data_IF_926815964428
#
_entry.id   IF_926815964428
#
_cell.length_a   1.000
_cell.length_b   1.000
_cell.length_c   1.000
_cell.angle_alpha   90.00
_cell.angle_beta   90.00
_cell.angle_gamma   90.00
#
_symmetry.space_group_name_H-M   'P 1'
#
loop_
_entity.id
_entity.type
_entity.pdbx_description
1 polymer ?
#
# COMPACT_ATOMS: atom_id res chain seq x y z
N UNK A 1 -4.98 13.79 -17.87
CA UNK A 1 -6.12 14.61 -18.07
C UNK A 1 -6.50 13.32 -19.40
N UNK A 2 -7.47 12.82 -18.77
CA UNK A 2 -8.21 11.99 -19.76
C UNK A 2 -9.97 12.90 -20.37
N UNK A 3 -10.10 11.90 -21.30
CA UNK A 3 -11.77 12.83 -21.76
C UNK A 3 -12.20 11.45 -22.13
N UNK A 4 -13.34 11.62 -21.13
CA UNK A 4 -14.67 11.22 -21.16
C UNK A 4 -15.42 10.96 -22.14
N UNK A 5 -16.15 10.32 -23.40
CA UNK A 5 -17.04 10.08 -24.36
C UNK A 5 -17.88 11.07 -24.52
N UNK A 6 -17.89 12.27 -23.46
CA UNK A 6 -18.89 13.63 -23.83
C UNK A 6 -18.19 14.67 -23.64
N UNK A 7 -17.24 14.38 -23.99
CA UNK A 7 -16.21 16.05 -23.59
C UNK A 7 -15.74 16.39 -22.51
N UNK A 8 -16.40 15.98 -21.33
CA UNK A 8 -16.24 16.39 -19.87
C UNK A 8 -14.76 16.20 -19.94
N UNK A 9 -13.81 17.41 -19.39
CA UNK A 9 -12.06 16.92 -19.09
C UNK A 9 -12.56 17.18 -17.55
N UNK A 10 -11.97 15.89 -16.58
CA UNK A 10 -11.35 16.11 -15.66
C UNK A 10 -10.22 16.50 -15.20
N UNK A 11 -9.32 17.41 -14.69
CA UNK A 11 -8.20 17.50 -14.47
C UNK A 11 -7.72 16.67 -12.58
N UNK A 12 -6.98 15.64 -12.19
CA UNK A 12 -6.83 15.40 -11.40
C UNK A 12 -5.10 15.32 -11.12
N UNK A 13 -4.74 16.21 -9.87
CA UNK A 13 -3.26 15.83 -9.92
C UNK A 13 -3.10 14.48 -8.91
N UNK A 14 -3.02 13.47 -9.23
CA UNK A 14 -2.15 12.18 -9.24
C UNK A 14 -0.99 12.08 -8.74
N UNK A 15 -0.54 12.42 -7.78
CA UNK A 15 0.99 12.65 -6.97
C UNK A 15 0.93 11.13 -6.82
N UNK A 16 1.48 9.95 -7.57
CA UNK A 16 2.16 8.95 -6.89
C UNK A 16 3.89 9.05 -6.58
N UNK A 17 4.07 9.32 -5.69
CA UNK A 17 5.48 9.39 -5.01
C UNK A 17 5.89 7.86 -5.28
N UNK A 18 6.63 7.14 -5.86
CA UNK A 18 7.23 6.17 -5.82
C UNK A 18 8.48 6.20 -5.17
N UNK A 19 8.76 5.84 -3.46
CA UNK A 19 9.99 6.24 -3.14
C UNK A 19 10.08 7.71 -2.59
N UNK A 20 9.60 8.51 -1.25
CA UNK A 20 10.23 9.29 -0.63
C UNK A 20 11.36 8.69 0.00
N UNK A 21 12.35 9.62 -0.40
CA UNK A 21 13.74 9.40 0.95
C UNK A 21 13.11 9.36 2.56
N UNK A 22 13.26 8.54 3.00
CA UNK A 22 12.84 8.13 4.76
C UNK A 22 12.89 9.20 5.66
N UNK A 23 14.31 9.53 5.26
CA UNK A 23 14.56 10.66 6.46
C UNK A 23 15.62 11.30 5.72
N UNK A 24 15.10 12.87 6.24
CA UNK A 24 16.15 14.09 5.97
C UNK A 24 16.56 14.57 6.99
N UNK A 25 18.07 14.72 7.67
CA UNK A 25 18.23 15.55 8.69
C UNK A 25 19.22 17.06 8.41
N UNK A 26 18.30 17.71 9.01
CA UNK A 26 18.80 19.49 8.23
C UNK A 26 19.29 19.91 9.74
N UNK A 27 20.78 20.10 9.57
CA UNK A 27 21.52 20.16 10.68
C UNK A 27 22.22 22.04 10.62
N UNK A 28 20.83 23.10 11.29
CA UNK A 28 21.22 24.54 10.91
C UNK A 28 21.87 25.11 12.18
N UNK A 29 22.27 24.24 13.34
CA UNK A 29 23.05 25.37 14.68
C UNK A 29 24.55 25.23 14.35
N UNK A 30 25.09 24.63 13.51
CA UNK A 30 26.62 24.97 13.09
C UNK A 30 27.47 24.16 13.69
N UNK A 31 27.70 23.44 14.85
CA UNK A 31 28.14 22.70 15.34
C UNK A 31 28.00 21.35 15.15
N UNK A 32 26.94 20.73 14.93
CA UNK A 32 26.37 19.43 13.87
C UNK A 32 26.59 18.26 14.73
N UNK A 33 26.21 19.12 16.08
CA UNK A 33 26.45 17.91 17.77
C UNK A 33 25.10 16.77 17.38
N UNK A 34 23.89 17.54 17.61
CA UNK A 34 22.83 16.35 17.26
C UNK A 34 22.70 16.23 16.10
N UNK A 35 22.90 16.39 14.50
CA UNK A 35 22.60 15.83 13.47
C UNK A 35 23.37 14.86 12.89
N UNK A 36 24.55 14.61 13.71
CA UNK A 36 25.88 13.83 13.19
C UNK A 36 25.53 12.55 13.58
N UNK A 37 24.79 12.82 15.09
CA UNK A 37 24.50 11.53 15.91
C UNK A 37 22.62 11.11 15.61
N UNK A 38 21.78 11.81 14.81
CA UNK A 38 20.43 11.58 14.04
C UNK A 38 21.29 10.80 13.02
N UNK A 39 22.44 11.35 11.69
CA UNK A 39 22.54 10.53 11.09
C UNK A 39 23.05 9.19 11.21
N UNK A 40 24.46 9.17 12.24
CA UNK A 40 24.30 7.87 13.05
C UNK A 40 23.34 6.60 13.40
N UNK A 41 22.29 7.23 13.82
CA UNK A 41 21.33 6.54 14.20
C UNK A 41 20.82 5.49 13.26
N UNK A 42 20.32 6.49 12.45
CA UNK A 42 20.11 6.35 11.12
C UNK A 42 20.85 5.36 10.14
N UNK A 43 22.04 5.23 10.34
CA UNK A 43 22.85 4.55 9.81
C UNK A 43 22.73 3.01 10.02
N UNK A 44 22.59 3.35 11.93
CA UNK A 44 22.63 2.20 12.39
C UNK A 44 21.79 0.69 12.90
N UNK A 45 20.53 1.62 12.28
CA UNK A 45 19.10 1.24 11.73
C UNK A 45 19.21 1.12 9.95
N UNK A 46 20.04 1.12 9.22
CA UNK A 46 19.94 0.63 7.64
C UNK A 46 19.25 1.51 7.00
N UNK A 47 18.45 2.63 7.62
CA UNK A 47 17.56 3.57 7.13
C UNK A 47 18.51 4.30 5.91
N UNK A 48 17.76 4.73 4.58
CA UNK A 48 18.33 5.73 3.18
C UNK A 48 17.71 7.02 4.08
N UNK A 49 18.86 7.92 4.07
CA UNK A 49 18.74 9.15 4.87
C UNK A 49 19.57 10.24 4.21
N UNK A 50 19.20 11.30 3.88
CA UNK A 50 19.87 12.30 3.58
C UNK A 50 20.30 13.37 4.77
N UNK A 51 21.93 14.07 4.61
CA UNK A 51 22.31 15.20 5.83
C UNK A 51 22.61 16.63 4.93
N UNK A 52 22.09 17.82 5.34
CA UNK A 52 22.43 18.66 5.11
C UNK A 52 22.75 19.75 6.34
N UNK A 53 23.40 20.96 6.36
CA UNK A 53 23.93 21.94 7.26
C UNK A 53 22.97 23.42 6.45
N UNK A 54 22.66 23.21 5.13
CA UNK A 54 21.55 24.31 4.39
C UNK A 54 20.14 24.24 4.50
N UNK A 55 19.07 25.06 4.22
CA UNK A 55 17.73 24.83 4.54
C UNK A 55 17.81 24.50 3.06
N UNK A 56 17.09 23.12 2.95
CA UNK A 56 16.35 22.89 1.19
C UNK A 56 16.01 23.19 0.39
N UNK A 57 15.84 23.41 -0.76
CA UNK A 57 14.34 24.08 -1.48
C UNK A 57 13.22 23.46 -1.73
N UNK A 58 13.36 21.76 -1.24
CA UNK A 58 12.51 20.79 -1.77
C UNK A 58 12.08 19.58 -0.56
N UNK A 59 11.23 20.10 0.40
CA UNK A 59 11.21 18.51 1.61
C UNK A 59 10.01 17.63 0.80
N UNK A 60 9.55 17.92 -0.25
CA UNK A 60 8.51 17.20 -0.30
C UNK A 60 9.04 15.62 -0.77
N UNK A 61 10.33 15.52 -1.11
CA UNK A 61 11.29 14.24 -1.26
C UNK A 61 11.20 13.18 -0.15
N UNK A 62 10.56 13.29 0.70
CA UNK A 62 10.98 13.00 2.45
C UNK A 62 10.00 12.71 3.07
N UNK A 63 10.30 11.20 3.49
CA UNK A 63 9.07 11.03 4.19
C UNK A 63 8.73 11.71 5.78
N UNK A 64 9.79 11.64 6.18
CA UNK A 64 10.26 12.54 7.38
C UNK A 64 12.01 13.41 7.23
N UNK A 65 11.49 14.86 8.33
CA UNK A 65 12.44 15.70 8.40
C UNK A 65 12.88 15.78 9.63
N UNK A 66 14.09 16.28 9.81
CA UNK A 66 14.97 16.41 11.60
C UNK A 66 15.13 17.91 11.85
N UNK A 67 14.93 18.72 11.91
CA UNK A 67 15.66 20.28 11.75
C UNK A 67 16.19 20.17 13.21
N UNK A 68 17.49 20.71 13.44
CA UNK A 68 18.55 20.94 14.80
C UNK A 68 18.85 22.08 14.53
N UNK A 69 17.98 22.66 15.39
CA UNK A 69 18.56 24.34 15.08
C UNK A 69 18.61 24.78 16.53
N UNK A 70 19.74 23.78 17.65
CA UNK A 70 21.00 23.51 18.50
C UNK A 70 20.50 24.87 19.88
N UNK A 71 21.35 24.74 20.54
CA UNK A 71 21.26 25.49 22.07
C UNK A 71 22.10 26.85 22.00
N UNK A 72 22.24 28.12 22.78
CA UNK A 72 22.84 28.49 22.64
C UNK A 72 24.27 28.39 23.39
N UNK A 73 25.30 28.68 22.45
CA UNK A 73 25.74 29.96 21.76
C UNK A 73 25.07 29.51 20.26
N UNK A 74 25.34 28.06 19.82
CA UNK A 74 25.55 27.88 18.56
C UNK A 74 23.94 27.10 18.22
N UNK A 75 23.29 28.14 17.76
CA UNK A 75 21.73 27.86 17.53
C UNK A 75 21.74 28.85 15.87
N UNK A 76 20.33 28.34 15.26
CA UNK A 76 19.70 28.64 14.37
C UNK A 76 18.57 29.15 14.85
N UNK A 77 18.21 30.46 14.82
CA UNK A 77 16.78 31.21 14.40
C UNK A 77 15.49 30.94 12.88
N UNK A 78 15.17 30.13 13.33
CA UNK A 78 13.89 29.81 11.89
C UNK A 78 13.72 30.92 11.44
N UNK A 79 14.15 31.61 10.06
CA UNK A 79 13.21 32.60 9.78
C UNK A 79 11.98 32.38 9.35
N UNK A 80 11.05 33.05 8.98
CA UNK A 80 9.69 32.95 8.21
C UNK A 80 9.59 32.28 7.19
N UNK A 81 10.82 32.34 6.29
CA UNK A 81 10.53 31.81 4.99
C UNK A 81 10.56 30.50 5.25
N UNK A 82 11.75 29.71 6.03
CA UNK A 82 11.84 28.18 6.38
C UNK A 82 10.46 27.94 7.59
N UNK A 83 10.44 28.50 8.24
CA UNK A 83 9.16 27.82 8.81
C UNK A 83 7.98 28.03 8.52
N UNK A 84 7.60 28.64 7.04
CA UNK A 84 6.44 28.71 5.85
C UNK A 84 6.66 27.28 5.17
N UNK A 85 8.12 27.03 4.54
CA UNK A 85 8.47 26.20 3.77
C UNK A 85 8.20 24.52 4.94
N UNK A 86 8.00 24.37 6.07
CA UNK A 86 8.02 23.33 7.40
C UNK A 86 6.64 23.53 7.14
N UNK A 87 5.99 24.37 7.58
CA UNK A 87 4.38 24.39 7.47
C UNK A 87 3.82 23.64 6.67
N UNK A 88 4.22 24.12 5.00
CA UNK A 88 3.42 23.74 3.62
C UNK A 88 4.20 21.78 3.94
N UNK A 89 5.20 21.92 3.99
CA UNK A 89 5.32 20.23 4.57
C UNK A 89 4.67 19.36 5.12
N UNK A 90 4.20 20.11 6.33
CA UNK A 90 3.29 19.39 7.23
C UNK A 90 2.01 19.35 6.83
N UNK A 91 1.15 19.95 6.25
CA UNK A 91 0.02 20.07 5.47
C UNK A 91 -0.37 19.36 4.18
N UNK A 92 1.15 18.77 3.45
CA UNK A 92 1.09 17.79 2.72
C UNK A 92 1.04 16.04 3.37
N UNK A 93 1.06 16.38 4.22
CA UNK A 93 1.37 15.12 5.30
C UNK A 93 2.82 14.56 5.85
N UNK A 94 3.51 15.57 6.21
CA UNK A 94 5.27 15.45 6.26
C UNK A 94 5.46 15.16 7.57
N UNK A 95 6.52 14.51 7.94
CA UNK A 95 6.60 14.33 9.65
C UNK A 95 7.74 14.75 9.82
N UNK A 96 7.46 15.90 10.84
CA UNK A 96 8.89 16.67 11.25
C UNK A 96 9.09 16.45 12.72
N UNK A 97 10.49 16.56 13.00
CA UNK A 97 11.05 16.33 14.15
C UNK A 97 11.56 18.08 14.04
N UNK A 98 11.71 18.53 15.37
CA UNK A 98 12.45 19.87 15.71
C UNK A 98 12.97 19.81 17.07
N UNK A 99 14.29 20.06 17.45
CA UNK A 99 14.86 20.69 18.48
C UNK A 99 15.12 21.85 18.58
N UNK A 100 15.15 22.62 19.58
CA UNK A 100 15.98 23.86 19.85
C UNK A 100 15.89 24.14 21.13
N UNK A 101 17.20 24.81 21.75
CA UNK A 101 16.93 25.37 22.89
C UNK A 101 15.93 26.39 23.65
N UNK A 102 15.92 27.64 22.01
CA UNK A 102 15.42 28.91 22.47
C UNK A 102 14.25 28.56 21.74
N UNK A 103 13.92 27.72 20.84
CA UNK A 103 12.70 27.46 19.75
C UNK A 103 11.35 27.78 20.19
N UNK A 104 10.80 27.17 21.34
CA UNK A 104 9.52 27.58 21.68
C UNK A 104 8.83 28.48 22.68
N UNK A 105 10.01 29.02 23.40
CA UNK A 105 9.75 30.33 23.91
C UNK A 105 10.16 31.54 23.58
N UNK A 106 11.31 31.43 23.20
CA UNK A 106 12.23 32.83 23.94
C UNK A 106 11.96 33.48 22.46
N UNK A 107 12.82 32.41 21.29
CA UNK A 107 12.62 33.02 19.57
C UNK A 107 10.87 32.83 19.09
N UNK A 108 10.09 32.60 19.84
CA UNK A 108 8.76 32.73 19.50
C UNK A 108 8.21 34.20 20.29
N UNK A 109 8.81 34.75 21.07
CA UNK A 109 8.47 36.32 21.31
C UNK A 109 9.15 37.15 20.62
N UNK A 110 10.16 36.93 19.57
CA UNK A 110 10.97 37.83 19.03
C UNK A 110 10.70 37.65 17.18
N UNK A 111 10.80 36.27 17.23
CA UNK A 111 10.52 35.97 15.54
C UNK A 111 9.38 34.89 15.18
N UNK A 112 8.33 35.03 15.58
CA UNK A 112 7.32 33.77 15.52
C UNK A 112 7.01 33.67 14.24
N UNK A 113 7.27 32.08 14.09
CA UNK A 113 7.37 31.30 12.61
C UNK A 113 6.40 30.43 12.54
N UNK A 114 5.38 29.98 11.10
CA UNK A 114 4.18 29.72 11.04
C UNK A 114 3.70 28.15 11.18
N UNK A 115 4.97 27.59 11.24
CA UNK A 115 5.24 26.24 11.75
C UNK A 115 4.77 25.74 13.09
N UNK A 116 5.53 26.72 14.21
CA UNK A 116 5.53 26.38 15.81
C UNK A 116 3.93 26.18 16.19
N UNK A 117 2.84 26.85 15.49
CA UNK A 117 1.83 26.59 16.02
C UNK A 117 1.62 24.78 15.34
N UNK A 118 1.66 24.25 14.65
CA UNK A 118 1.40 22.96 14.26
C UNK A 118 1.73 21.92 15.04
N UNK A 119 2.97 22.05 15.74
CA UNK A 119 3.32 21.25 16.89
C UNK A 119 2.06 20.95 17.92
N UNK A 120 1.82 22.19 18.49
CA UNK A 120 0.52 21.96 19.57
C UNK A 120 1.62 21.82 20.72
N UNK A 121 2.68 23.00 20.99
CA UNK A 121 3.33 23.03 22.06
C UNK A 121 3.33 24.22 22.64
N UNK A 122 3.40 24.78 23.70
CA UNK A 122 3.37 26.18 24.18
C UNK A 122 5.02 26.27 25.30
N UNK A 123 5.52 27.36 24.91
CA UNK A 123 6.55 27.80 25.71
C UNK A 123 6.34 28.40 26.25
N UNK A 124 6.48 28.00 27.90
CA UNK A 124 6.22 28.62 29.35
C UNK A 124 7.23 29.97 30.06
N UNK A 125 8.42 29.07 29.44
CA UNK A 125 9.31 30.42 29.94
C UNK A 125 10.62 30.01 29.43
N UNK A 126 11.84 30.73 29.38
CA UNK A 126 13.49 30.56 29.09
C UNK A 126 13.46 29.90 30.46
N UNK A 127 14.40 29.11 30.99
CA UNK A 127 15.10 28.12 32.12
C UNK A 127 16.45 28.14 32.14
N UNK A 128 17.16 28.41 33.39
CA UNK A 128 18.21 28.56 33.41
C UNK A 128 18.96 27.11 33.86
N UNK A 129 19.20 25.97 33.14
CA UNK A 129 20.30 25.39 32.79
C UNK A 129 20.21 24.25 34.45
N UNK A 130 18.87 23.90 34.25
CA UNK A 130 18.81 22.96 35.11
C UNK A 130 18.09 21.38 34.40
N UNK A 131 18.66 21.06 32.90
CA UNK A 131 18.10 19.87 32.34
C UNK A 131 19.39 18.58 33.19
N UNK A 132 18.91 17.45 33.49
CA UNK A 132 19.47 16.92 33.77
C UNK A 132 19.56 15.17 32.98
N UNK A 133 18.82 14.37 33.96
CA UNK A 133 18.26 13.63 33.55
C UNK A 133 16.84 13.07 32.72
N UNK A 134 16.55 13.15 31.66
CA UNK A 134 15.88 12.95 30.51
C UNK A 134 15.01 11.64 30.67
N UNK A 135 13.71 11.01 31.13
CA UNK A 135 13.06 10.19 31.12
C UNK A 135 11.77 10.25 30.57
N UNK A 136 11.26 9.07 29.47
CA UNK A 136 10.42 9.05 29.38
C UNK A 136 8.96 8.78 30.11
N UNK A 137 8.12 9.13 28.93
CA UNK A 137 6.36 8.74 29.88
C UNK A 137 6.35 7.22 29.26
N UNK A 138 6.33 6.66 30.66
CA UNK A 138 5.49 5.09 30.44
C UNK A 138 4.21 5.23 29.71
N UNK A 139 3.32 5.65 29.55
CA UNK A 139 2.13 5.33 28.72
C UNK A 139 2.31 6.16 26.87
N UNK A 140 3.38 5.75 26.43
CA UNK A 140 4.35 6.26 25.36
C UNK A 140 4.99 5.69 24.76
N UNK A 141 5.59 5.55 23.83
CA UNK A 141 6.64 5.26 23.08
C UNK A 141 7.58 5.19 22.99
N UNK A 142 7.98 6.01 24.35
CA UNK A 142 9.25 6.34 24.97
C UNK A 142 9.43 5.83 26.32
N UNK A 143 8.15 4.73 26.60
CA UNK A 143 8.35 4.11 27.86
C UNK A 143 9.32 3.25 28.55
N UNK A 144 9.94 3.04 29.85
CA UNK A 144 10.97 2.62 30.05
C UNK A 144 12.65 3.32 29.66
N UNK A 145 12.52 4.59 28.38
CA UNK A 145 14.12 5.08 28.43
C UNK A 145 14.27 6.19 29.21
N UNK A 146 15.36 6.47 29.52
CA UNK A 146 16.05 7.16 30.43
C UNK A 146 17.04 7.62 29.57
N UNK A 147 17.89 8.88 29.98
CA UNK A 147 18.95 9.32 29.27
C UNK A 147 19.66 10.66 30.35
N UNK A 148 20.32 10.42 30.69
CA UNK A 148 21.42 11.69 31.51
C UNK A 148 21.99 12.64 29.84
N UNK A 149 21.64 13.84 30.43
CA UNK A 149 22.30 14.80 29.26
C UNK A 149 23.22 15.66 29.25
N UNK A 150 24.02 15.49 28.37
CA UNK A 150 25.23 16.01 28.29
C UNK A 150 25.03 17.00 26.79
N UNK A 151 24.53 17.71 26.56
CA UNK A 151 24.58 18.64 25.33
C UNK A 151 25.27 19.55 25.44
N UNK A 152 25.85 21.01 24.17
CA UNK A 152 26.55 21.95 23.96
C UNK A 152 25.49 22.78 25.15
N UNK A 153 24.41 22.59 25.39
CA UNK A 153 24.20 23.55 26.50
C UNK A 153 22.69 23.29 27.21
N UNK A 154 22.33 23.29 28.61
CA UNK A 154 21.10 22.96 29.73
C UNK A 154 20.37 24.16 29.45
N UNK A 155 20.67 25.54 28.74
CA UNK A 155 19.16 26.69 29.00
C UNK A 155 18.74 26.39 28.36
N UNK A 156 17.20 25.46 28.17
CA UNK A 156 16.10 25.04 27.16
C UNK A 156 15.51 25.98 27.84
N UNK A 157 14.04 26.07 26.74
CA UNK A 157 12.77 26.64 27.12
C UNK A 157 12.01 25.37 27.62
N UNK A 158 11.32 25.79 28.61
CA UNK A 158 10.05 25.08 29.56
C UNK A 158 8.50 24.65 28.66
N UNK A 159 8.47 24.01 28.08
CA UNK A 159 7.14 23.68 27.36
C UNK A 159 5.82 22.95 28.00
N UNK A 160 5.30 22.85 27.47
CA UNK A 160 3.61 22.26 28.02
C UNK A 160 2.77 21.95 26.46
N UNK A 161 2.13 20.53 26.59
CA UNK A 161 1.27 19.97 25.30
C UNK A 161 0.15 20.96 25.89
N UNK A 162 -0.44 20.65 24.14
CA UNK A 162 -1.24 21.77 24.08
C UNK A 162 -2.61 20.90 23.10
N UNK A 163 -3.60 21.02 22.73
CA UNK A 163 -4.80 21.21 21.72
C UNK A 163 -4.64 19.08 21.55
N UNK A 164 -4.68 18.24 22.05
CA UNK A 164 -4.24 16.62 22.21
C UNK A 164 -2.76 16.43 21.97
N UNK A 165 -2.15 17.16 21.98
CA UNK A 165 -0.64 16.48 21.92
C UNK A 165 -0.31 15.68 23.27
N UNK A 166 1.01 15.70 23.58
CA UNK A 166 1.53 14.71 24.53
C UNK A 166 3.00 14.98 25.04
N UNK A 167 3.24 14.62 25.90
CA UNK A 167 4.53 14.70 26.43
C UNK A 167 5.21 13.27 26.14
N UNK A 168 6.38 13.09 26.10
CA UNK A 168 6.99 11.93 25.61
C UNK A 168 8.65 11.87 26.55
N UNK A 169 8.98 13.09 26.98
CA UNK A 169 9.96 13.00 28.22
C UNK A 169 9.99 14.43 28.99
N UNK A 170 10.38 13.92 30.05
CA UNK A 170 10.33 15.06 31.12
C UNK A 170 11.86 14.71 31.99
N UNK A 171 12.02 15.82 32.35
CA UNK A 171 13.65 16.22 33.10
C UNK A 171 13.06 15.60 34.32
N UNK A 172 13.94 14.91 35.16
CA UNK A 172 13.88 14.19 36.32
C UNK A 172 13.70 15.24 37.57
N UNK A 173 14.57 16.37 37.36
CA UNK A 173 14.77 17.01 38.62
C UNK A 173 15.17 18.73 38.70
N UNK A 174 14.54 19.61 37.94
CA UNK A 174 12.99 19.81 38.56
C UNK A 174 12.06 19.30 37.63
N UNK A 175 11.00 18.88 38.10
CA UNK A 175 10.34 18.07 37.05
C UNK A 175 9.74 18.99 35.89
N UNK A 176 9.61 18.50 34.51
CA UNK A 176 9.27 19.64 33.76
C UNK A 176 9.16 18.80 32.03
N UNK A 177 8.37 19.26 31.23
CA UNK A 177 8.54 18.52 29.94
C UNK A 177 9.35 19.08 29.11
N UNK A 178 10.05 18.13 28.70
CA UNK A 178 10.65 18.90 27.63
C UNK A 178 11.26 17.97 25.94
N UNK A 179 10.01 17.49 25.75
CA UNK A 179 10.40 16.80 24.33
C UNK A 179 8.33 16.35 24.34
N UNK A 180 7.59 16.82 23.18
CA UNK A 180 6.15 16.65 22.87
C UNK A 180 6.10 16.04 21.89
N UNK A 181 4.97 15.25 21.74
CA UNK A 181 4.48 14.78 20.45
C UNK A 181 3.39 15.00 20.07
N UNK A 182 2.72 15.11 18.78
CA UNK A 182 1.86 15.21 18.67
C UNK A 182 1.17 14.72 16.71
N UNK A 183 0.19 13.93 17.68
CA UNK A 183 -0.68 13.07 16.23
C UNK A 183 -2.32 13.36 16.50
N UNK A 184 -2.47 15.04 15.35
CA UNK A 184 -4.03 15.12 15.81
C UNK A 184 -4.93 14.15 15.06
N UNK A 185 -4.05 12.92 14.48
CA UNK A 185 -5.20 11.86 13.68
C UNK A 185 -5.40 12.19 12.49
N UNK A 186 -5.19 13.62 12.19
CA UNK A 186 -4.85 14.34 10.54
C UNK A 186 -3.61 14.51 9.57
N UNK A 187 -3.59 13.42 8.83
CA UNK A 187 -2.45 13.79 8.16
C UNK A 187 -1.13 13.92 8.40
N UNK A 188 -0.96 15.07 9.17
CA UNK A 188 0.95 15.28 9.56
C UNK A 188 0.68 14.73 11.15
N UNK A 189 2.24 14.51 11.05
CA UNK A 189 2.97 14.04 12.89
C UNK A 189 3.98 15.19 13.20
N UNK A 190 4.00 15.49 14.58
CA UNK A 190 5.19 16.36 14.83
C UNK A 190 5.90 15.78 15.83
N UNK A 191 7.49 15.87 16.35
CA UNK A 191 7.84 15.65 17.84
C UNK A 191 8.60 16.89 17.85
N UNK A 192 8.29 17.88 19.36
CA UNK A 192 9.19 18.87 19.37
C UNK A 192 9.52 18.79 20.75
N UNK A 193 11.13 18.97 20.52
CA UNK A 193 12.10 19.03 22.12
C UNK A 193 12.78 20.37 22.34
N UNK A 194 12.98 20.60 23.83
CA UNK A 194 13.81 21.27 23.80
C UNK A 194 14.97 21.23 23.59
N UNK A 195 15.22 20.14 24.24
CA UNK A 195 16.61 19.32 24.48
C UNK A 195 17.30 18.91 23.06
N UNK A 196 18.51 18.84 23.10
CA UNK A 196 19.57 18.54 22.09
C UNK A 196 19.35 16.48 21.50
N UNK A 197 18.86 16.52 20.74
CA UNK A 197 19.32 14.86 20.94
C UNK A 197 20.40 14.37 20.77
N UNK A 198 22.06 15.49 20.23
CA UNK A 198 22.81 14.93 20.49
C UNK A 198 24.03 14.84 22.19
N UNK A 199 22.68 15.75 22.54
CA UNK A 199 23.01 15.89 24.44
C UNK A 199 22.84 14.33 25.01
N UNK A 200 21.67 13.54 24.51
CA UNK A 200 21.34 12.14 25.01
C UNK A 200 22.66 11.38 25.12
N UNK A 201 22.90 10.59 26.48
CA UNK A 201 24.15 9.96 26.87
C UNK A 201 23.16 8.18 26.43
N UNK A 202 24.50 7.82 25.59
CA UNK A 202 23.38 6.23 25.60
C UNK A 202 24.00 5.62 26.67
N UNK A 203 22.80 4.78 26.73
CA UNK A 203 22.97 3.40 28.42
C UNK A 203 22.88 1.98 27.58
N UNK A 204 22.53 1.57 28.36
CA UNK A 204 21.38 0.07 28.47
C UNK A 204 20.40 0.62 27.21
N UNK A 205 19.98 -0.05 26.28
CA UNK A 205 18.31 -0.82 26.05
C UNK A 205 17.43 -0.86 27.00
N UNK A 206 16.27 0.11 26.83
CA UNK A 206 15.97 1.03 25.88
C UNK A 206 16.76 1.91 25.42
N UNK A 207 17.44 2.79 26.68
CA UNK A 207 17.89 4.39 26.04
C UNK A 207 19.13 4.19 25.17
N UNK A 208 18.71 3.96 23.79
CA UNK A 208 20.30 4.24 22.98
C UNK A 208 19.49 5.04 21.83
N UNK A 209 20.03 6.25 21.24
CA UNK A 209 19.82 7.24 20.45
C UNK A 209 19.40 6.30 19.23
N UNK A 210 20.23 5.12 18.83
CA UNK A 210 19.55 3.90 17.77
C UNK A 210 18.18 3.78 18.16
N UNK A 211 17.64 3.14 19.82
CA UNK A 211 16.89 3.02 19.41
C UNK A 211 15.57 3.97 19.94
N UNK A 212 15.75 5.38 20.11
CA UNK A 212 14.92 6.61 20.19
C UNK A 212 14.62 6.59 19.15
N UNK A 213 15.66 7.19 18.14
CA UNK A 213 15.39 6.82 15.95
C UNK A 213 14.49 6.17 15.66
N UNK A 214 14.57 4.90 16.05
CA UNK A 214 13.33 3.72 15.74
C UNK A 214 12.38 3.98 16.39
N UNK A 215 12.14 4.67 17.69
CA UNK A 215 10.97 4.51 18.05
C UNK A 215 10.39 6.35 17.17
N UNK A 216 11.21 7.60 16.98
CA UNK A 216 10.45 8.33 16.31
C UNK A 216 10.24 8.17 15.26
N UNK A 217 11.28 7.18 13.96
CA UNK A 217 10.80 6.79 12.64
C UNK A 217 9.06 5.70 13.02
N UNK A 218 8.60 5.15 13.76
CA UNK A 218 7.96 4.20 14.03
C UNK A 218 6.87 5.09 14.11
N UNK A 219 6.69 6.33 15.06
CA UNK A 219 6.02 7.24 15.56
C UNK A 219 5.24 8.10 14.08
N UNK A 220 6.60 8.28 13.28
CA UNK A 220 6.13 8.96 12.03
C UNK A 220 5.49 7.93 11.34
N UNK A 221 5.30 7.08 10.82
CA UNK A 221 4.87 5.56 10.25
C UNK A 221 5.71 5.60 8.91
N UNK A 222 7.04 5.72 9.07
CA UNK A 222 8.28 6.06 7.94
C UNK A 222 8.51 4.57 7.44
N UNK A 223 8.23 3.37 7.95
CA UNK A 223 8.68 2.11 7.61
C UNK A 223 7.14 2.08 6.94
N UNK A 224 5.77 2.59 6.90
CA UNK A 224 4.44 2.51 6.54
C UNK A 224 3.91 1.63 8.16
N UNK A 225 2.32 1.42 7.80
CA UNK A 225 1.90 0.72 9.11
C UNK A 225 2.84 -0.94 8.86
N UNK A 226 3.42 -1.39 9.94
CA UNK A 226 3.71 -2.38 10.21
C UNK A 226 3.41 -3.32 10.16
N UNK A 227 1.63 -3.27 10.27
CA UNK A 227 0.63 -4.12 10.13
C UNK A 227 0.13 -4.04 8.53
N UNK A 228 0.18 -4.59 7.31
CA UNK A 228 -0.14 -4.55 6.16
C UNK A 228 -0.83 -6.55 6.15
N UNK A 229 -1.80 -6.53 5.32
CA UNK A 229 -2.36 -8.21 5.22
C UNK A 229 -2.34 -8.07 3.37
N UNK A 230 -2.14 -8.95 2.65
CA UNK A 230 -2.27 -9.42 1.63
C UNK A 230 -2.08 -10.79 1.09
N UNK A 231 -2.93 -10.86 -0.47
CA UNK A 231 -2.85 -12.38 -0.71
C UNK A 231 -2.82 -12.52 -2.15
N UNK A 232 -2.35 -13.49 -2.81
CA UNK A 232 -2.03 -13.77 -3.98
C UNK A 232 -2.72 -15.44 -4.86
N UNK A 233 -3.43 -15.65 -5.65
CA UNK A 233 -3.63 -16.87 -5.86
C UNK A 233 -3.47 -17.65 -7.64
N UNK A 234 -2.56 -18.39 -7.57
CA UNK A 234 -2.37 -18.98 -8.92
C UNK A 234 -2.66 -20.71 -9.07
N UNK A 235 -3.07 -20.84 -10.07
CA UNK A 235 -4.19 -20.02 -10.82
C UNK A 235 -5.60 -19.31 -10.33
N UNK A 236 -6.15 -18.42 -10.41
CA UNK A 236 -7.51 -18.16 -10.42
C UNK A 236 -8.88 -18.65 -11.17
N UNK A 237 -8.45 -19.62 -12.57
CA UNK A 237 -9.44 -19.64 -13.50
C UNK A 237 -9.10 -21.38 -13.19
N UNK A 238 -9.86 -21.95 -13.01
CA UNK A 238 -9.30 -23.63 -13.26
C UNK A 238 -10.50 -24.34 -13.50
N UNK A 239 -10.39 -25.57 -14.07
CA UNK A 239 -11.17 -26.44 -13.91
C UNK A 239 -11.80 -27.33 -12.68
N UNK A 240 -13.11 -27.95 -12.64
CA UNK A 240 -12.98 -28.67 -12.07
C UNK A 240 -12.39 -29.81 -11.07
N UNK A 241 -12.09 -30.08 -9.90
CA UNK A 241 -10.93 -30.80 -9.37
C UNK A 241 -9.63 -30.38 -9.26
N UNK A 242 -9.26 -29.25 -9.78
CA UNK A 242 -7.63 -28.86 -10.38
C UNK A 242 -7.75 -28.12 -8.46
N UNK A 243 -6.17 -28.08 -8.89
CA UNK A 243 -5.71 -27.47 -6.83
C UNK A 243 -5.55 -25.70 -7.57
N UNK A 244 -5.46 -24.84 -6.49
CA UNK A 244 -5.03 -23.38 -6.51
C UNK A 244 -3.96 -23.15 -5.25
N UNK A 245 -2.76 -22.65 -5.84
CA UNK A 245 -2.04 -22.36 -4.58
C UNK A 245 -2.28 -20.76 -4.05
N UNK A 246 -2.17 -20.81 -2.89
CA UNK A 246 -2.46 -19.21 -2.57
C UNK A 246 -0.91 -18.99 -1.81
N UNK A 247 -0.38 -17.68 -1.88
CA UNK A 247 0.27 -16.66 -1.61
C UNK A 247 0.08 -15.81 -0.43
N UNK A 248 0.64 -16.11 1.24
CA UNK A 248 0.74 -14.90 1.63
C UNK A 248 1.51 -13.82 1.51
N UNK A 249 0.60 -12.64 1.41
CA UNK A 249 2.26 -11.82 0.55
C UNK A 249 2.10 -10.61 2.07
N UNK A 250 1.13 -11.12 3.36
CA UNK A 250 1.07 -9.51 4.60
C UNK A 250 2.97 -9.60 5.29
N UNK A 251 2.45 -8.25 5.75
CA UNK A 251 3.64 -8.41 6.69
C UNK A 251 4.30 -9.40 7.61
N UNK A 252 5.29 -9.66 7.72
CA UNK A 252 6.38 -10.58 8.49
C UNK A 252 6.24 -10.18 10.03
N UNK A 253 5.33 -9.20 10.01
CA UNK A 253 5.07 -9.39 12.20
C UNK A 253 4.01 -10.36 12.28
N UNK A 254 3.24 -10.49 11.77
CA UNK A 254 1.93 -11.50 12.28
C UNK A 254 2.48 -12.72 12.13
N UNK A 255 2.28 -13.30 13.45
CA UNK A 255 2.81 -14.73 13.65
C UNK A 255 1.60 -15.97 13.34
N UNK A 256 0.46 -15.40 13.47
CA UNK A 256 -0.69 -16.32 12.91
C UNK A 256 -1.89 -16.17 12.29
N UNK A 257 -1.91 -17.42 11.01
CA UNK A 257 -2.78 -17.06 10.13
C UNK A 257 -4.13 -17.94 10.21
N UNK A 258 -5.45 -17.78 9.73
CA UNK A 258 -6.43 -18.36 9.64
C UNK A 258 -6.75 -18.07 8.12
N UNK A 259 -6.83 -19.28 7.09
CA UNK A 259 -7.66 -19.17 5.82
C UNK A 259 -8.70 -19.61 5.77
N UNK A 260 -9.38 -19.04 5.01
CA UNK A 260 -10.99 -19.91 4.80
C UNK A 260 -11.51 -20.12 3.23
N UNK A 261 -11.69 -20.86 3.00
CA UNK A 261 -12.19 -21.70 1.43
C UNK A 261 -12.95 -21.79 1.26
N UNK A 262 -14.51 -21.16 1.64
CA UNK A 262 -15.81 -21.71 1.14
C UNK A 262 -15.42 -23.03 -0.19
N UNK A 263 -16.27 -23.90 0.17
CA UNK A 263 -16.23 -24.77 -1.46
C UNK A 263 -14.78 -25.27 -1.63
N UNK A 264 -13.71 -25.57 -1.18
CA UNK A 264 -12.36 -25.76 -1.27
C UNK A 264 -12.56 -26.76 -0.45
N UNK A 265 -11.58 -27.48 -0.82
CA UNK A 265 -10.60 -28.51 0.17
C UNK A 265 -9.38 -28.55 0.33
N UNK A 266 -8.47 -28.16 1.24
CA UNK A 266 -9.38 -28.15 3.25
C UNK A 266 -10.30 -26.82 2.91
N UNK A 267 -11.31 -26.83 3.74
CA UNK A 267 -12.48 -24.92 3.66
C UNK A 267 -11.10 -24.33 4.63
N UNK A 268 -10.25 -24.83 5.57
CA UNK A 268 -9.47 -23.84 6.12
C UNK A 268 -8.23 -24.21 6.32
N UNK A 269 -7.16 -23.35 6.28
CA UNK A 269 -5.18 -23.64 6.19
C UNK A 269 -4.92 -22.51 7.23
N UNK A 270 -4.03 -22.96 8.55
CA UNK A 270 -3.07 -21.89 9.10
C UNK A 270 -1.61 -22.18 8.45
N UNK A 271 -1.36 -22.61 7.04
CA UNK A 271 -0.72 -22.69 6.68
C UNK A 271 0.22 -21.41 5.59
N UNK A 272 1.45 -21.08 5.55
CA UNK A 272 1.55 -19.29 5.23
C UNK A 272 1.25 -19.49 3.65
N UNK A 273 1.51 -21.02 2.63
CA UNK A 273 1.18 -20.58 1.39
C UNK A 273 0.41 -22.12 1.01
N UNK A 274 -1.36 -22.40 1.50
CA UNK A 274 -1.74 -23.49 1.33
C UNK A 274 -2.11 -23.72 0.01
N UNK A 275 -2.38 -24.97 -0.35
CA UNK A 275 -3.02 -25.04 -1.73
C UNK A 275 -4.34 -26.43 -1.14
N UNK A 276 -4.91 -25.81 -2.46
CA UNK A 276 -6.92 -25.71 -1.97
C UNK A 276 -6.85 -26.39 -3.69
N UNK A 277 -7.87 -27.63 -3.25
CA UNK A 277 -8.54 -28.07 -4.39
C UNK A 277 -10.44 -27.71 -4.40
N UNK A 278 -10.43 -27.07 -5.68
CA UNK A 278 -12.14 -26.86 -5.79
C UNK A 278 -13.12 -28.07 -6.85
N UNK A 279 -13.61 -28.54 -6.05
CA UNK A 279 -14.48 -30.10 -6.79
C UNK A 279 -15.74 -29.38 -7.12
N UNK A 280 -16.11 -28.28 -7.46
CA UNK A 280 -17.63 -28.04 -7.38
C UNK A 280 -17.57 -27.08 -8.65
N UNK A 281 -18.07 -26.56 -10.00
CA UNK A 281 -17.74 -25.57 -10.42
C UNK A 281 -18.43 -24.31 -9.77
N UNK A 282 -18.27 -22.64 -9.48
CA UNK A 282 -18.64 -21.99 -9.25
C UNK A 282 -18.09 -20.81 -9.33
N UNK A 283 -18.12 -19.46 -8.62
CA UNK A 283 -17.17 -18.17 -8.55
C UNK A 283 -17.33 -18.04 -6.51
N UNK A 284 -15.99 -18.57 -6.10
CA UNK A 284 -15.48 -19.21 -4.55
C UNK A 284 -14.92 -17.56 -4.15
N UNK A 285 -15.29 -16.75 -3.01
CA UNK A 285 -14.73 -15.67 -2.20
C UNK A 285 -13.23 -16.43 -1.24
N UNK A 286 -12.23 -15.98 -1.01
CA UNK A 286 -11.32 -16.29 -0.29
C UNK A 286 -10.92 -15.34 1.30
N UNK A 287 -10.51 -15.65 2.06
CA UNK A 287 -10.26 -14.65 3.18
C UNK A 287 -8.97 -15.38 3.94
N UNK A 288 -8.23 -14.31 4.24
CA UNK A 288 -6.99 -14.39 5.10
C UNK A 288 -7.19 -13.31 6.19
N UNK A 289 -7.43 -14.31 7.65
CA UNK A 289 -7.14 -13.14 8.89
C UNK A 289 -5.52 -13.39 9.12
N UNK A 290 -4.91 -12.41 9.56
CA UNK A 290 -3.35 -12.59 10.06
C UNK A 290 -3.35 -11.99 11.12
N UNK A 291 -2.66 -12.05 12.50
CA UNK A 291 -2.88 -11.52 13.71
C UNK A 291 -1.29 -11.63 14.29
N UNK A 292 -0.49 -10.89 15.38
CA UNK A 292 0.42 -10.66 16.31
C UNK A 292 -0.32 -10.42 17.72
N UNK A 293 0.22 -10.54 18.88
CA UNK A 293 0.17 -9.80 20.18
C UNK A 293 -0.80 -8.85 19.91
N UNK A 294 -0.55 -7.70 18.91
CA UNK A 294 -0.35 -5.99 19.04
C UNK A 294 -1.51 -5.81 17.96
N UNK A 295 -2.08 -6.68 16.92
CA UNK A 295 -3.02 -6.37 16.01
C UNK A 295 -3.40 -7.82 14.79
N UNK A 296 -4.62 -7.74 14.12
CA UNK A 296 -5.36 -8.47 13.69
C UNK A 296 -5.56 -7.74 12.66
N UNK A 297 -5.57 -8.16 10.97
CA UNK A 297 -6.11 -7.64 9.92
C UNK A 297 -6.86 -8.83 9.07
N UNK A 298 -7.43 -8.47 8.49
CA UNK A 298 -8.81 -9.65 7.48
C UNK A 298 -8.65 -9.16 6.21
N UNK A 299 -8.36 -9.75 5.06
CA UNK A 299 -8.14 -9.31 3.46
C UNK A 299 -9.26 -10.68 2.81
N UNK A 300 -10.30 -10.09 2.38
CA UNK A 300 -11.20 -11.04 1.95
C UNK A 300 -11.27 -10.41 0.46
N UNK A 301 -11.51 -11.72 -0.36
CA UNK A 301 -11.59 -11.37 -1.93
C UNK A 301 -12.89 -11.91 -2.25
N UNK A 302 -13.67 -11.24 -2.89
CA UNK A 302 -15.17 -11.45 -3.18
C UNK A 302 -15.03 -12.70 -4.69
N UNK A 303 -15.24 -13.45 -4.73
CA UNK A 303 -15.60 -14.05 -6.38
C UNK A 303 -14.05 -14.39 -7.11
N UNK A 304 -12.82 -15.04 -5.81
CA UNK A 304 -11.86 -14.64 -6.44
C UNK A 304 -11.07 -15.81 -6.92
N UNK A 305 -12.04 -16.83 -6.79
CA UNK A 305 -11.54 -18.21 -7.58
C UNK A 305 -13.07 -18.84 -8.95
N UNK A 306 -12.49 -19.05 -10.24
CA UNK A 306 -13.45 -19.20 -10.66
C UNK A 306 -13.06 -20.33 -11.28
N UNK A 307 -14.50 -21.56 -10.89
CA UNK A 307 -14.42 -22.90 -11.10
C UNK A 307 -15.41 -23.33 -12.43
N UNK A 308 -14.35 -23.42 -13.32
CA UNK A 308 -15.51 -23.93 -14.76
C UNK A 308 -15.20 -25.45 -15.11
N UNK A 309 -16.29 -26.17 -15.45
CA UNK A 309 -16.06 -27.06 -15.74
C UNK A 309 -15.79 -27.41 -17.68
N UNK A 310 -14.76 -27.75 -17.73
CA UNK A 310 -14.37 -27.93 -19.95
C UNK A 310 -15.54 -29.15 -19.61
N UNK A 311 -17.16 -28.71 -20.42
CA UNK A 311 -17.48 -29.82 -21.19
C UNK A 311 -16.43 -30.14 -22.10
N UNK A 312 -15.30 -31.00 -21.53
CA UNK A 312 -14.63 -31.84 -22.88
C UNK A 312 -16.19 -32.50 -23.50
N UNK A 313 -16.32 -32.84 -24.90
CA UNK A 313 -16.68 -34.09 -25.49
C UNK A 313 -16.53 -34.86 -24.55
N UNK A 314 -17.72 -35.49 -23.77
CA UNK A 314 -17.36 -36.97 -23.50
C UNK A 314 -17.85 -37.46 -24.97
N UNK A 315 -16.45 -37.87 -25.60
CA UNK A 315 -16.90 -38.74 -26.78
C UNK A 315 -17.91 -40.18 -26.25
N UNK A 316 -19.02 -39.95 -25.46
CA UNK A 316 -19.81 -40.82 -24.39
C UNK A 316 -21.55 -39.52 -24.60
N UNK A 317 -21.81 -39.06 -25.39
CA UNK A 317 -23.28 -38.59 -25.87
C UNK A 317 -23.78 -39.46 -26.69
N UNK A 318 -24.59 -40.22 -26.37
CA UNK A 318 -25.08 -41.00 -27.30
C UNK A 318 -25.88 -39.92 -28.81
N UNK A 319 -26.04 -40.10 -29.56
CA UNK A 319 -26.74 -39.37 -30.77
C UNK A 319 -26.19 -38.06 -31.59
N UNK A 320 -25.27 -37.25 -30.78
CA UNK A 320 -25.38 -35.92 -31.48
C UNK A 320 -24.71 -36.01 -32.59
N UNK A 321 -25.68 -35.95 -33.75
CA UNK A 321 -24.89 -36.17 -35.03
C UNK A 321 -24.91 -34.47 -36.22
N UNK A 322 -23.63 -34.25 -36.32
CA UNK A 322 -23.92 -32.78 -37.33
C UNK A 322 -23.45 -33.53 -38.58
N UNK A 323 -24.21 -33.09 -39.67
CA UNK A 323 -24.50 -33.15 -41.01
C UNK A 323 -24.37 -31.58 -41.76
N UNK A 324 -22.99 -31.88 -42.98
CA UNK A 324 -22.85 -30.27 -44.05
C UNK A 324 -23.49 -30.99 -44.83
N UNK A 325 -24.59 -30.75 -45.71
CA UNK A 325 -24.43 -30.87 -47.02
C UNK A 325 -25.14 -29.86 -48.36
N UNK A 326 -24.71 -29.64 -49.43
CA UNK A 326 -23.59 -30.57 -49.87
C UNK A 326 -22.26 -29.70 -49.69
N UNK A 327 -21.17 -30.66 -49.36
CA UNK A 327 -19.60 -30.50 -49.24
C UNK A 327 -18.73 -31.27 -49.94
N UNK A 328 -18.20 -30.63 -50.91
CA UNK A 328 -18.02 -29.46 -51.30
C UNK A 328 -19.44 -28.59 -51.73
N UNK A 329 -19.35 -27.44 -51.36
CA UNK A 329 -20.50 -26.01 -51.45
C UNK A 329 -20.29 -26.05 -52.91
N UNK A 330 -20.86 -26.06 -53.98
CA UNK A 330 -20.60 -25.43 -55.37
C UNK A 330 -21.69 -24.06 -55.70
N UNK A 331 -22.71 -24.05 -55.11
CA UNK A 331 -23.50 -22.68 -55.58
C UNK A 331 -23.98 -21.65 -53.98
N UNK A 332 -22.93 -21.72 -53.60
CA UNK A 332 -23.16 -20.78 -52.42
C UNK A 332 -24.10 -21.08 -51.14
N UNK A 333 -24.68 -21.97 -51.03
CA UNK A 333 -25.54 -22.86 -50.04
C UNK A 333 -25.11 -24.12 -49.69
N UNK A 334 -25.26 -24.03 -48.14
CA UNK A 334 -25.28 -25.74 -47.24
C UNK A 334 -26.35 -25.47 -46.40
N UNK A 335 -26.65 -27.15 -45.86
CA UNK A 335 -27.37 -27.18 -45.21
C UNK A 335 -27.12 -27.32 -43.61
N UNK A 336 -27.42 -27.44 -42.53
CA UNK A 336 -26.85 -27.77 -41.24
C UNK A 336 -27.72 -29.24 -40.70
N UNK A 337 -27.46 -30.17 -40.76
CA UNK A 337 -28.78 -30.97 -40.45
C UNK A 337 -28.06 -31.62 -38.56
N UNK A 338 -28.26 -30.98 -37.81
CA UNK A 338 -28.02 -31.79 -36.35
C UNK A 338 -29.31 -32.36 -36.14
N UNK A 339 -28.97 -34.23 -35.63
CA UNK A 339 -29.65 -35.07 -35.10
C UNK A 339 -28.85 -34.90 -33.65
N UNK A 340 -30.02 -34.66 -32.53
CA UNK A 340 -29.86 -35.17 -31.56
C UNK A 340 -31.41 -34.72 -30.35
N UNK A 341 -32.02 -35.43 -29.35
CA UNK A 341 -33.03 -35.57 -28.64
C UNK A 341 -32.67 -34.35 -27.98
N UNK A 342 -33.77 -33.42 -28.12
CA UNK A 342 -33.88 -32.13 -27.14
C UNK A 342 -32.32 -30.86 -26.96
N UNK A 343 -32.19 -30.75 -28.43
CA UNK A 343 -31.00 -29.98 -28.95
C UNK A 343 -31.74 -28.77 -29.87
N UNK A 344 -31.47 -27.57 -28.94
CA UNK A 344 -31.66 -26.35 -29.64
C UNK A 344 -30.36 -25.29 -29.88
N UNK A 345 -30.45 -25.11 -31.13
CA UNK A 345 -29.58 -24.35 -32.17
C UNK A 345 -29.23 -22.94 -31.28
N UNK A 346 -28.39 -22.52 -30.88
CA UNK A 346 -28.32 -21.28 -30.48
C UNK A 346 -27.38 -20.67 -31.46
N UNK A 347 -26.78 -20.83 -31.86
CA UNK A 347 -26.07 -19.82 -32.86
C UNK A 347 -25.07 -20.98 -33.64
N UNK A 348 -24.65 -20.21 -34.68
CA UNK A 348 -24.15 -20.88 -35.99
C UNK A 348 -23.25 -20.15 -36.47
N UNK A 349 -21.87 -20.42 -36.15
CA UNK A 349 -20.69 -19.32 -36.84
C UNK A 349 -19.60 -20.25 -38.11
N UNK A 350 -18.99 -19.38 -38.97
CA UNK A 350 -18.47 -19.86 -39.71
C UNK A 350 -16.67 -19.26 -39.54
N UNK A 351 -15.43 -20.21 -39.32
CA UNK A 351 -14.10 -19.77 -39.27
C UNK A 351 -13.43 -20.06 -40.58
N UNK A 352 -12.79 -19.08 -40.67
CA UNK A 352 -11.51 -19.41 -41.57
C UNK A 352 -10.14 -20.33 -40.96
N UNK A 353 -9.31 -20.82 -41.49
CA UNK A 353 -8.29 -21.86 -40.75
C UNK A 353 -7.30 -20.71 -40.26
N UNK A 354 -7.34 -19.65 -39.61
CA UNK A 354 -6.35 -18.90 -39.13
C UNK A 354 -7.37 -18.68 -37.43
N UNK A 355 -8.50 -18.81 -37.56
CA UNK A 355 -9.44 -19.04 -36.43
C UNK A 355 -10.44 -17.94 -36.37
N UNK A 356 -10.39 -16.88 -37.18
CA UNK A 356 -11.38 -15.46 -37.47
C UNK A 356 -13.00 -16.19 -37.77
N UNK A 357 -13.93 -15.57 -36.84
CA UNK A 357 -14.79 -15.42 -37.35
C UNK A 357 -15.48 -14.78 -39.12
N UNK A 358 -15.92 -15.32 -40.09
CA UNK A 358 -15.92 -14.90 -40.85
C UNK A 358 -17.23 -14.93 -41.44
N UNK A 359 -18.31 -15.74 -40.90
CA UNK A 359 -19.35 -14.92 -41.11
C UNK A 359 -20.19 -15.75 -39.62
N UNK A 360 -21.56 -15.06 -39.42
CA UNK A 360 -22.47 -15.61 -38.20
C UNK A 360 -23.85 -15.62 -38.79
N UNK A 361 -24.64 -16.63 -38.31
CA UNK A 361 -25.62 -16.96 -39.10
C UNK A 361 -26.47 -16.54 -37.69
N UNK A 362 -27.45 -15.79 -36.86
CA UNK A 362 -28.38 -16.07 -36.02
C UNK A 362 -29.91 -16.31 -36.37
N UNK A 363 -30.50 -16.76 -35.22
CA UNK A 363 -31.86 -17.38 -35.96
C UNK A 363 -31.88 -18.41 -36.62
N UNK A 364 -31.15 -19.61 -36.74
CA UNK A 364 -30.72 -20.36 -37.48
C UNK A 364 -31.56 -21.89 -36.58
N UNK A 365 -32.40 -22.39 -37.37
CA UNK A 365 -33.44 -23.24 -37.63
C UNK A 365 -32.76 -24.82 -38.14
N UNK A 366 -32.99 -26.30 -37.36
CA UNK A 366 -32.37 -27.35 -38.03
C UNK A 366 -32.62 -27.47 -39.42
N UNK A 367 -31.60 -28.12 -40.13
CA UNK A 367 -32.16 -28.21 -41.58
C UNK A 367 -32.34 -26.67 -42.42
N UNK A 368 -32.07 -25.68 -42.10
CA UNK A 368 -32.23 -24.71 -43.03
C UNK A 368 -31.34 -24.30 -43.80
N UNK A 369 -31.19 -23.70 -44.99
CA UNK A 369 -30.04 -23.10 -45.81
C UNK A 369 -29.27 -21.96 -45.00
N UNK A 370 -27.92 -22.23 -45.17
CA UNK A 370 -26.86 -21.03 -45.03
C UNK A 370 -26.54 -20.62 -46.10
N UNK A 371 -26.61 -19.15 -46.21
CA UNK A 371 -25.85 -18.78 -47.28
C UNK A 371 -24.37 -18.59 -47.31
N UNK A 372 -23.58 -18.87 -48.25
CA UNK A 372 -22.21 -18.73 -48.05
C UNK A 372 -21.47 -17.83 -49.10
N UNK A 373 -22.40 -17.35 -49.94
CA UNK A 373 -21.93 -16.30 -51.32
C UNK A 373 -21.23 -15.30 -51.02
N UNK A 374 -21.27 -15.04 -49.37
CA UNK A 374 -20.24 -13.90 -49.01
C UNK A 374 -18.46 -14.61 -48.99
N UNK A 375 -18.75 -15.97 -48.56
CA UNK A 375 -17.35 -16.35 -48.84
C UNK A 375 -16.52 -17.03 -50.02
N UNK A 376 -15.12 -16.63 -50.18
CA UNK A 376 -14.51 -17.47 -50.83
C UNK A 376 -13.89 -18.51 -51.34
N UNK A 377 -13.81 -18.67 -52.26
CA UNK A 377 -13.67 -20.65 -52.70
C UNK A 377 -12.28 -20.88 -51.36
N UNK A 378 -12.50 -21.71 -50.57
CA UNK A 378 -12.02 -22.63 -49.50
C UNK A 378 -11.88 -23.15 -48.70
N UNK A 379 -11.09 -23.25 -47.31
CA UNK A 379 -12.02 -24.17 -46.40
C UNK A 379 -12.10 -23.47 -45.22
N UNK A 380 -13.16 -24.07 -44.74
CA UNK A 380 -14.01 -23.00 -43.41
C UNK A 380 -14.08 -24.20 -42.15
N UNK A 381 -14.47 -23.83 -41.03
CA UNK A 381 -14.90 -24.30 -39.92
C UNK A 381 -16.18 -23.97 -39.91
N UNK A 382 -17.45 -24.46 -39.76
CA UNK A 382 -18.65 -24.38 -39.23
C UNK A 382 -18.85 -24.84 -37.92
N UNK A 383 -19.01 -24.22 -36.71
CA UNK A 383 -18.98 -24.25 -35.35
C UNK A 383 -20.70 -24.43 -34.77
N UNK A 384 -21.45 -25.00 -34.23
CA UNK A 384 -22.71 -25.13 -33.48
C UNK A 384 -22.93 -25.12 -32.43
N UNK A 385 -23.56 -23.84 -31.82
CA UNK A 385 -23.85 -23.89 -30.72
C UNK A 385 -24.95 -24.42 -30.25
N UNK A 386 -24.91 -24.82 -29.02
CA UNK A 386 -26.30 -25.90 -28.67
C UNK A 386 -26.69 -25.39 -27.22
N UNK A 387 -27.60 -25.60 -26.82
CA UNK A 387 -28.14 -25.89 -25.29
C UNK A 387 -27.19 -27.09 -24.49
N UNK A 388 -26.45 -28.05 -25.24
CA UNK A 388 -26.17 -29.29 -24.75
C UNK A 388 -24.52 -28.93 -25.32
N UNK A 389 -23.62 -27.91 -25.73
CA UNK A 389 -22.51 -27.44 -25.96
C UNK A 389 -22.10 -27.50 -27.44
N UNK A 390 -21.01 -27.54 -27.93
CA UNK A 390 -20.83 -26.89 -29.40
C UNK A 390 -20.44 -28.23 -30.13
N UNK A 391 -20.41 -28.22 -31.63
CA UNK A 391 -20.25 -29.26 -32.36
C UNK A 391 -19.57 -28.50 -33.59
N UNK A 392 -18.42 -28.91 -34.28
CA UNK A 392 -17.37 -28.40 -35.17
C UNK A 392 -17.37 -29.32 -36.34
N UNK A 393 -17.53 -28.62 -37.90
CA UNK A 393 -17.15 -29.53 -39.18
C UNK A 393 -16.70 -28.76 -40.00
N UNK A 394 -15.78 -29.10 -40.52
CA UNK A 394 -15.18 -28.84 -42.02
C UNK A 394 -16.24 -28.90 -43.01
N UNK A 395 -16.21 -27.45 -43.95
CA UNK A 395 -16.66 -27.33 -45.30
C UNK A 395 -15.51 -26.87 -46.04
N UNK A 396 -16.30 -27.17 -47.32
CA UNK A 396 -15.31 -26.94 -48.27
C UNK A 396 -15.82 -26.04 -49.85
N UNK A 397 -15.57 -24.78 -49.68
CA UNK A 397 -16.68 -24.04 -51.41
C UNK A 397 -15.41 -23.94 -52.05
N UNK A 398 -16.26 -24.21 -53.50
CA UNK A 398 -15.51 -24.55 -54.39
C UNK A 398 -16.07 -23.09 -55.32
#
# INVERSE_FOLDING_TARGET
>A
TYTGDYGYTASFDITVTIGRIPALVIDLDGNTNSGTKMKTALDQLGVISEYTTTFPSNLDKYQSVFVCLGVYPNKHVLTSAEGQALKSYLMRGGRLYMEGGDTWYYDQLNTPTPVHPLFNIKGLKDNGGTLSTINGISTTFTAGMSFTYNGDNNYIDKIEPQNGSYTIFKNASPLYDVTIANDPGTGYKTIGASNEFGGLVDFAAPSTKKQLMWEYLNFFDVFGNPYWANFVALPTSILVGEQVQFYDLSSTVFTNRLWTFPGGYPENSTEANPVVTYNSMGSYDVTLEVSSPDSTMIVSRIGYITVIDVTGVKEDAPSLSLTLYPNPVRHGVARINLNGEGVDISKVSIYNLTGEEVLQVVDYRNNSEISLNSLKPGIYLVKVMTNKGSITRKISIL
#
